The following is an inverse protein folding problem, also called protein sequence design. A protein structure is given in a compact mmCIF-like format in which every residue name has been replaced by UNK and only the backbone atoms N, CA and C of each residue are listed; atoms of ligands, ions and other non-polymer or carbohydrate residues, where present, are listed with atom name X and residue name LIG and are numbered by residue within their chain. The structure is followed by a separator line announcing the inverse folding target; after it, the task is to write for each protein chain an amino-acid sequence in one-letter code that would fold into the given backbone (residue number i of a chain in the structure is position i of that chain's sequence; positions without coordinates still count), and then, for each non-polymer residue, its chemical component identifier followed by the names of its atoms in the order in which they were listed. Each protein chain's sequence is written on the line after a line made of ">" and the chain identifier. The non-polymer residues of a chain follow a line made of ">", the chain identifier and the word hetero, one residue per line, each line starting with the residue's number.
data_IF_991140814551
#
_entry.id   IF_991140814551
#
_cell.length_a   1.000
_cell.length_b   1.000
_cell.length_c   1.000
_cell.angle_alpha   90.00
_cell.angle_beta   90.00
_cell.angle_gamma   90.00
#
_symmetry.space_group_name_H-M   'P 1'
#
loop_
_entity.id
_entity.type
_entity.pdbx_description
1 polymer ?
#
# COMPACT_ATOMS: atom_id res chain seq x y z
N UNK A 1 -3.92 18.81 17.88
CA UNK A 1 -4.64 19.20 16.74
C UNK A 1 -3.63 19.32 15.39
N UNK A 2 -3.76 20.46 15.16
CA UNK A 2 -2.30 21.28 14.25
C UNK A 2 -1.16 20.27 13.92
N UNK A 3 -0.65 20.00 14.42
CA UNK A 3 0.68 19.38 14.47
C UNK A 3 0.23 17.64 13.77
N UNK A 4 -0.60 17.40 14.36
CA UNK A 4 -1.26 16.01 14.15
C UNK A 4 -1.91 15.99 12.92
N UNK A 5 -2.65 16.72 12.51
CA UNK A 5 -2.69 16.97 10.68
C UNK A 5 -1.47 17.65 10.15
N UNK A 6 -0.76 18.27 10.32
CA UNK A 6 0.52 18.54 9.34
C UNK A 6 1.24 17.17 9.39
N UNK A 7 1.50 16.13 10.39
CA UNK A 7 1.87 14.95 10.45
C UNK A 7 1.30 13.83 9.63
N UNK A 8 -0.03 14.00 9.80
CA UNK A 8 -1.12 12.75 8.53
C UNK A 8 -0.90 13.12 7.04
N UNK A 9 -0.72 14.61 7.23
CA UNK A 9 -0.73 15.30 5.95
C UNK A 9 0.40 15.00 5.17
N UNK A 10 2.17 15.46 5.90
CA UNK A 10 3.25 15.19 5.46
C UNK A 10 3.37 13.89 5.47
N UNK A 11 3.05 12.57 5.90
CA UNK A 11 2.62 11.00 5.90
C UNK A 11 2.40 10.94 4.55
N UNK A 12 1.09 11.11 3.95
CA UNK A 12 0.46 11.27 2.86
C UNK A 12 1.39 11.93 1.95
N UNK A 13 1.85 12.75 1.71
CA UNK A 13 3.18 13.46 0.91
C UNK A 13 4.47 12.58 0.86
N UNK A 14 4.64 12.31 1.90
CA UNK A 14 5.88 11.33 1.60
C UNK A 14 5.99 10.21 1.39
N UNK A 15 4.67 9.15 1.29
CA UNK A 15 4.52 8.02 0.73
C UNK A 15 4.03 8.45 -0.59
N UNK A 16 3.06 9.57 -0.81
CA UNK A 16 2.87 9.23 -2.36
C UNK A 16 4.08 10.04 -2.81
N UNK A 17 5.29 10.19 -2.66
CA UNK A 17 6.76 10.89 -3.47
C UNK A 17 7.51 9.70 -3.57
N UNK A 18 7.61 8.68 -2.55
CA UNK A 18 8.40 7.32 -2.49
C UNK A 18 7.80 6.43 -3.48
N UNK A 19 6.58 6.38 -3.50
CA UNK A 19 6.01 5.52 -4.39
C UNK A 19 6.22 6.04 -5.70
N UNK A 20 5.77 6.88 -6.07
CA UNK A 20 6.41 7.51 -7.64
C UNK A 20 7.81 7.17 -7.73
N UNK A 21 8.87 7.91 -6.93
CA UNK A 21 10.10 7.82 -6.89
C UNK A 21 10.47 5.98 -7.19
N UNK A 22 10.25 4.99 -6.23
CA UNK A 22 10.16 3.84 -6.47
C UNK A 22 9.99 3.25 -8.07
N UNK A 23 8.61 3.43 -8.32
CA UNK A 23 8.24 3.24 -9.49
C UNK A 23 8.75 3.91 -10.76
N UNK A 24 9.44 4.52 -10.57
CA UNK A 24 10.42 5.41 -11.83
C UNK A 24 11.49 4.79 -11.89
N UNK A 25 12.41 4.35 -10.81
CA UNK A 25 13.46 3.46 -10.46
C UNK A 25 13.34 1.55 -10.88
N UNK A 26 12.21 1.24 -10.35
CA UNK A 26 11.56 0.35 -11.01
C UNK A 26 11.45 -0.22 -12.75
N UNK A 27 11.16 1.42 -13.81
CA UNK A 27 10.96 0.99 -15.03
C UNK A 27 12.25 1.55 -15.23
N UNK A 28 13.27 1.91 -14.62
CA UNK A 28 14.52 2.39 -15.20
C UNK A 28 15.45 1.27 -15.20
N UNK A 29 15.16 0.17 -14.49
CA UNK A 29 16.13 -1.19 -13.92
C UNK A 29 15.51 -2.49 -15.66
N UNK A 30 16.94 -2.52 -16.08
CA UNK A 30 16.47 -3.71 -17.06
C UNK A 30 15.42 -4.85 -16.57
N UNK A 31 14.67 -5.99 -17.68
CA UNK A 31 13.87 -6.33 -16.81
C UNK A 31 14.36 -7.77 -16.07
N UNK A 32 13.80 -8.47 -15.21
CA UNK A 32 14.48 -9.39 -14.31
C UNK A 32 13.28 -11.00 -15.09
N UNK A 33 14.08 -11.61 -15.39
CA UNK A 33 13.07 -13.37 -15.52
C UNK A 33 13.13 -14.05 -13.88
N UNK A 34 12.31 -13.38 -13.60
CA UNK A 34 11.69 -14.01 -12.32
C UNK A 34 11.79 -13.06 -11.04
N UNK A 35 11.28 -13.56 -10.31
CA UNK A 35 11.82 -13.14 -8.77
C UNK A 35 13.08 -13.08 -8.57
N UNK A 36 14.07 -11.83 -8.91
CA UNK A 36 15.30 -12.35 -8.99
C UNK A 36 15.60 -11.30 -7.40
N UNK A 37 16.41 -12.05 -6.79
CA UNK A 37 16.86 -11.13 -5.37
C UNK A 37 18.02 -9.99 -6.13
N UNK A 38 18.47 -9.96 -7.15
CA UNK A 38 19.58 -9.00 -7.92
C UNK A 38 18.89 -7.93 -8.42
N UNK A 39 17.37 -7.81 -8.61
CA UNK A 39 16.55 -6.91 -8.74
C UNK A 39 16.55 -5.98 -7.84
N UNK A 40 16.33 -5.90 -6.28
CA UNK A 40 16.65 -5.35 -4.80
C UNK A 40 17.78 -4.64 -4.86
N UNK A 41 19.16 -5.74 -4.98
CA UNK A 41 20.24 -4.79 -4.97
C UNK A 41 21.29 -3.92 -6.19
N UNK A 42 20.18 -3.84 -7.61
CA UNK A 42 20.08 -2.94 -8.63
C UNK A 42 19.04 -1.91 -8.40
N UNK A 43 17.92 -2.24 -7.38
CA UNK A 43 17.16 -0.96 -7.04
C UNK A 43 17.71 -0.20 -6.23
N UNK A 44 18.34 -0.96 -4.94
CA UNK A 44 18.88 -0.73 -3.94
C UNK A 44 20.24 0.50 -4.40
N UNK A 45 20.96 0.21 -5.54
CA UNK A 45 22.01 1.13 -6.34
C UNK A 45 21.37 2.46 -6.74
N UNK A 46 19.96 2.24 -7.10
CA UNK A 46 19.44 3.96 -7.28
C UNK A 46 19.00 4.58 -6.58
N UNK A 47 19.37 5.63 -6.27
CA UNK A 47 19.07 6.83 -5.26
C UNK A 47 17.56 7.39 -5.03
N UNK A 48 17.07 6.75 -6.39
CA UNK A 48 15.73 6.98 -6.47
C UNK A 48 14.58 6.41 -5.70
N UNK A 49 15.44 5.02 -5.48
CA UNK A 49 14.60 3.98 -4.45
C UNK A 49 15.20 4.40 -3.57
N UNK A 50 16.42 4.41 -3.19
CA UNK A 50 16.88 4.58 -1.57
C UNK A 50 15.80 6.15 -1.24
N UNK A 51 15.84 7.18 -1.83
CA UNK A 51 15.41 8.14 -0.94
C UNK A 51 13.12 7.92 -0.74
N UNK A 52 12.87 7.21 -2.24
CA UNK A 52 11.92 6.52 -1.38
C UNK A 52 11.41 6.00 -0.66
N UNK A 53 12.22 5.28 -0.38
CA UNK A 53 12.81 3.82 1.53
C UNK A 53 12.66 4.79 1.97
N UNK A 54 13.14 5.91 2.11
CA UNK A 54 13.49 6.90 3.24
C UNK A 54 12.50 7.91 3.38
N UNK A 55 11.77 8.14 2.71
CA UNK A 55 10.66 8.93 2.70
C UNK A 55 9.32 8.15 2.80
N UNK A 56 9.44 6.84 2.71
CA UNK A 56 8.17 5.46 3.40
C UNK A 56 8.81 5.72 4.86
N UNK A 57 10.05 5.27 5.79
CA UNK A 57 10.10 5.33 6.97
C UNK A 57 9.69 6.92 7.45
N UNK A 58 10.32 8.33 6.73
CA UNK A 58 9.60 9.08 7.35
C UNK A 58 8.22 9.63 7.40
N UNK A 59 7.41 8.96 6.41
CA UNK A 59 6.23 8.87 6.14
C UNK A 59 5.26 8.06 7.77
N UNK A 60 6.07 7.13 7.93
CA UNK A 60 5.73 5.81 9.03
C UNK A 60 5.95 6.68 10.12
N UNK A 61 7.05 7.49 10.41
CA UNK A 61 7.32 8.54 11.68
C UNK A 61 6.13 9.21 12.11
N UNK A 62 5.93 10.30 10.79
CA UNK A 62 4.74 10.97 10.80
C UNK A 62 3.31 10.78 11.21
N UNK A 63 3.46 9.41 10.62
CA UNK A 63 1.62 8.84 10.72
C UNK A 63 1.97 8.26 12.16
N UNK A 64 2.85 7.96 12.83
CA UNK A 64 2.98 7.41 14.20
C UNK A 64 2.92 8.70 15.30
N UNK A 65 3.15 9.71 14.75
CA UNK A 65 3.24 11.06 15.56
C UNK A 65 1.72 11.55 15.81
N UNK A 66 1.46 11.44 14.26
CA UNK A 66 -0.18 12.07 14.04
C UNK A 66 -1.00 11.23 15.11
N UNK A 67 -0.85 9.85 15.45
CA UNK A 67 -1.93 9.04 15.67
C UNK A 67 -1.60 9.31 17.38
N UNK A 68 -0.62 9.95 17.77
CA UNK A 68 -0.25 10.43 19.52
C UNK A 68 -1.18 11.41 19.65
N UNK A 69 -1.75 12.22 18.64
CA UNK A 69 -2.29 13.47 18.95
C UNK A 69 -3.75 13.48 17.96
N UNK A 70 -4.02 12.47 17.31
CA UNK A 70 -5.33 12.58 16.74
C UNK A 70 -6.21 11.21 16.33
N UNK A 71 -7.45 10.88 16.84
CA UNK A 71 -7.90 9.21 16.61
C UNK A 71 -7.92 9.26 15.44
N UNK A 72 -7.17 7.87 15.52
CA UNK A 72 -6.66 6.54 14.31
C UNK A 72 -7.97 6.98 12.88
N UNK A 73 -8.75 7.43 13.05
CA UNK A 73 -9.68 7.31 12.15
C UNK A 73 -10.13 8.91 11.75
N UNK A 74 -9.06 9.27 12.02
CA UNK A 74 -8.99 10.91 11.20
C UNK A 74 -7.55 10.70 10.22
N UNK A 75 -6.67 10.41 10.88
CA UNK A 75 -5.43 10.01 10.55
C UNK A 75 -5.09 9.13 9.15
N UNK A 76 -5.69 8.19 8.99
CA UNK A 76 -5.92 7.02 8.14
C UNK A 76 -6.50 7.58 7.07
N UNK A 77 -7.44 8.10 6.50
CA UNK A 77 -8.19 8.32 5.86
C UNK A 77 -6.85 9.38 4.87
N UNK A 78 -6.60 10.21 6.03
CA UNK A 78 -5.10 11.49 5.71
C UNK A 78 -4.06 11.27 4.18
N UNK A 79 -3.61 9.95 5.54
CA UNK A 79 -2.82 8.75 5.03
C UNK A 79 -3.00 8.15 3.67
N UNK A 80 -4.13 7.42 3.38
CA UNK A 80 -4.41 7.12 2.39
C UNK A 80 -4.63 7.88 0.68
N UNK A 81 -4.62 9.08 1.56
CA UNK A 81 -4.72 10.30 0.17
C UNK A 81 -3.51 10.18 -0.43
N UNK A 82 -2.03 9.50 -0.15
CA UNK A 82 -1.22 9.19 -0.77
C UNK A 82 -1.69 8.58 -2.10
N UNK A 83 -2.17 7.57 -2.83
CA UNK A 83 -2.14 7.19 -3.54
C UNK A 83 -2.65 8.62 -4.64
N UNK A 84 -3.47 9.34 -4.23
CA UNK A 84 -4.03 10.29 -4.62
C UNK A 84 -2.94 11.48 -5.30
N UNK A 85 -1.92 11.55 -4.33
CA UNK A 85 -1.18 12.19 -4.31
C UNK A 85 -0.04 11.37 -5.65
N UNK A 86 0.66 10.33 -4.92
CA UNK A 86 1.33 9.37 -6.36
C UNK A 86 0.74 9.35 -7.47
N UNK A 87 -0.62 9.62 -7.86
CA UNK A 87 -1.36 9.69 -9.12
C UNK A 87 -1.37 11.00 -9.93
N UNK A 88 -1.11 12.03 -9.14
CA UNK A 88 -1.00 13.72 -9.87
C UNK A 88 0.61 13.22 -9.76
N UNK A 89 1.31 12.97 -8.94
CA UNK A 89 2.90 13.14 -9.56
C UNK A 89 3.19 12.39 -10.57
N UNK A 90 2.47 11.21 -10.47
CA UNK A 90 2.32 10.35 -11.83
C UNK A 90 2.42 10.81 -13.59
N UNK A 91 1.12 11.59 -13.09
CA UNK A 91 0.68 12.18 -14.09
C UNK A 91 1.42 13.30 -14.47
N UNK A 92 1.90 14.01 -14.10
CA UNK A 92 3.35 15.38 -13.81
C UNK A 92 4.25 15.03 -14.44
N UNK A 93 5.04 13.94 -13.71
CA UNK A 93 6.28 12.81 -14.08
C UNK A 93 6.16 13.11 -15.80
N UNK A 94 4.55 12.06 -15.85
CA UNK A 94 4.20 11.25 -17.28
C UNK A 94 3.98 12.26 -18.11
N UNK A 95 3.83 13.75 -17.70
CA UNK A 95 3.29 14.86 -18.84
C UNK A 95 1.59 14.85 -19.51
N UNK A 96 1.28 13.50 -18.57
CA UNK A 96 -0.51 13.33 -19.26
C UNK A 96 -1.50 13.92 -18.09
N UNK A 97 -2.24 15.00 -18.89
CA UNK A 97 -2.92 15.57 -18.53
C UNK A 97 -4.56 14.59 -17.03
N UNK A 98 -4.30 14.81 -16.02
CA UNK A 98 -5.83 14.36 -15.51
C UNK A 98 -6.76 14.15 -16.07
N UNK A 99 -7.39 13.32 -16.50
CA UNK A 99 -8.54 13.28 -16.79
C UNK A 99 -9.75 13.24 -16.01
N UNK A 100 -10.69 13.64 -16.43
CA UNK A 100 -12.23 13.72 -15.62
C UNK A 100 -12.73 12.39 -14.53
N UNK A 101 -12.09 11.24 -15.52
CA UNK A 101 -12.09 10.18 -14.79
C UNK A 101 -11.23 9.90 -13.47
N UNK A 102 -10.20 10.46 -13.72
CA UNK A 102 -9.00 10.21 -12.50
C UNK A 102 -9.37 11.42 -10.81
N UNK A 103 -9.56 12.33 -11.79
CA UNK A 103 -10.30 13.35 -10.59
C UNK A 103 -11.45 12.70 -9.86
N UNK A 104 -12.47 11.65 -10.17
CA UNK A 104 -14.01 11.28 -9.86
C UNK A 104 -13.16 9.80 -9.14
N UNK A 105 -11.83 9.32 -9.77
CA UNK A 105 -11.98 8.33 -9.05
C UNK A 105 -11.24 8.47 -7.61
N UNK A 106 -9.96 9.51 -7.79
CA UNK A 106 -9.38 10.37 -6.39
C UNK A 106 -10.57 10.85 -5.55
N UNK A 107 -11.36 11.31 -6.12
CA UNK A 107 -12.55 11.68 -5.04
C UNK A 107 -12.94 10.83 -4.44
N UNK A 108 -13.82 9.61 -5.58
CA UNK A 108 -14.78 8.54 -4.55
C UNK A 108 -13.63 7.71 -3.70
N UNK A 109 -12.73 7.64 -3.66
CA UNK A 109 -11.06 7.00 -2.73
C UNK A 109 -11.71 7.80 -1.48
N UNK A 110 -10.84 8.81 -1.65
CA UNK A 110 -11.10 9.67 -0.63
C UNK A 110 -12.73 10.07 0.14
N UNK A 111 -13.40 9.74 -0.60
CA UNK A 111 -14.91 10.07 -0.06
C UNK A 111 -15.09 8.25 0.64
N UNK A 112 -14.74 7.43 0.15
CA UNK A 112 -14.98 6.06 0.70
C UNK A 112 -14.12 5.84 1.54
N UNK A 113 -13.21 6.40 2.27
CA UNK A 113 -12.06 6.46 3.17
C UNK A 113 -12.76 7.66 4.63
N UNK A 114 -12.92 8.30 4.06
CA UNK A 114 -13.79 9.25 5.17
C UNK A 114 -14.62 8.69 5.29
N UNK A 115 -15.73 8.12 4.84
CA UNK A 115 -16.82 7.26 5.49
C UNK A 115 -16.47 6.14 6.58
N UNK A 116 -15.77 5.42 5.97
CA UNK A 116 -15.01 4.30 6.74
C UNK A 116 -14.46 5.21 8.34
N UNK A 117 -13.77 6.11 8.42
CA UNK A 117 -13.31 6.95 9.35
C UNK A 117 -14.60 7.42 10.34
N UNK A 118 -15.59 7.70 9.96
CA UNK A 118 -16.48 7.85 10.51
C UNK A 118 -17.12 7.32 10.92
N UNK A 119 -17.20 6.05 10.51
CA UNK A 119 -18.10 4.95 10.78
C UNK A 119 -17.48 3.74 12.02
N UNK A 120 -15.86 4.25 12.28
CA UNK A 120 -14.80 3.47 13.45
C UNK A 120 -15.46 4.31 14.59
N UNK A 121 -15.42 3.17 15.46
CA UNK A 121 -15.31 3.69 16.87
C UNK A 121 -13.76 3.83 17.55
N UNK A 122 -13.64 5.03 18.76
CA UNK A 122 -12.65 5.15 19.32
C UNK A 122 -12.53 4.06 19.95
N UNK A 123 -11.73 2.86 19.91
CA UNK A 123 -11.81 1.73 20.82
C UNK A 123 -10.29 2.22 21.79
N UNK A 124 -10.80 1.34 22.69
CA UNK A 124 -9.94 1.07 23.90
C UNK A 124 -8.83 -0.16 23.49
N UNK A 125 -7.34 0.49 23.90
CA UNK A 125 -6.56 -0.59 23.48
C UNK A 125 -6.64 -1.97 23.99
N UNK A 126 -7.46 -2.92 23.11
CA UNK A 126 -7.16 -4.15 23.89
C UNK A 126 -6.11 -4.91 23.68
N UNK A 127 -5.81 -5.91 24.27
CA UNK A 127 -4.26 -6.66 24.69
C UNK A 127 -4.61 -7.87 23.11
N UNK A 128 -3.64 -7.40 22.41
CA UNK A 128 -3.19 -7.98 21.31
C UNK A 128 -3.19 -9.77 21.45
N UNK A 129 -3.92 -10.43 21.52
CA UNK A 129 -3.76 -12.26 21.73
C UNK A 129 -1.91 -12.35 21.17
N UNK A 130 -0.95 -12.99 21.56
CA UNK A 130 -0.04 -13.33 21.13
C UNK A 130 0.07 -14.02 20.20
N UNK A 131 -0.71 -14.84 19.80
CA UNK A 131 -1.40 -15.86 18.59
C UNK A 131 -1.57 -14.85 17.16
N UNK A 132 -1.80 -13.39 17.42
CA UNK A 132 -2.01 -12.54 16.09
C UNK A 132 -0.54 -12.26 15.60
N UNK A 133 0.99 -12.06 16.45
CA UNK A 133 2.28 -12.08 15.95
C UNK A 133 2.52 -13.30 15.36
N UNK A 134 2.32 -14.73 16.23
CA UNK A 134 2.55 -15.28 15.13
C UNK A 134 1.81 -16.04 13.57
N UNK A 135 0.40 -15.43 13.86
CA UNK A 135 -0.23 -15.53 12.99
C UNK A 135 0.15 -14.64 11.19
N UNK A 136 0.59 -13.18 11.69
CA UNK A 136 1.51 -12.42 11.00
C UNK A 136 2.28 -12.97 10.12
N UNK A 137 3.28 -13.56 11.70
CA UNK A 137 4.64 -14.21 10.58
C UNK A 137 4.55 -15.35 10.26
N UNK A 138 3.57 -16.26 10.20
CA UNK A 138 3.23 -17.42 9.35
C UNK A 138 2.59 -17.08 7.88
N UNK A 139 1.36 -15.78 8.17
CA UNK A 139 0.59 -15.66 6.84
C UNK A 139 1.93 -15.19 6.23
N UNK A 140 3.14 -14.31 6.70
CA UNK A 140 4.23 -13.54 5.98
C UNK A 140 4.98 -14.87 5.27
N UNK A 141 5.48 -16.04 5.73
CA UNK A 141 6.36 -16.92 5.18
C UNK A 141 5.01 -17.73 4.37
N UNK A 142 4.10 -18.14 4.39
CA UNK A 142 3.18 -18.30 3.45
C UNK A 142 2.93 -17.86 2.34
N UNK A 143 3.18 -16.28 2.25
CA UNK A 143 2.99 -15.83 1.33
C UNK A 143 4.89 -15.42 0.57
N UNK A 144 5.69 -15.76 1.40
CA UNK A 144 7.06 -16.21 0.37
C UNK A 144 6.49 -17.30 -0.57
N UNK A 145 6.44 -18.47 0.05
CA UNK A 145 6.00 -19.87 -0.67
C UNK A 145 4.52 -19.58 -1.76
N UNK A 146 4.62 -18.62 -1.60
CA UNK A 146 2.96 -18.82 -2.57
C UNK A 146 3.82 -17.81 -3.68
N UNK A 147 4.52 -16.35 -3.06
CA UNK A 147 5.16 -15.82 -4.14
C UNK A 147 6.40 -16.61 -5.25
N UNK A 148 6.86 -17.37 -4.49
CA UNK A 148 7.91 -18.11 -5.75
C UNK A 148 7.37 -18.73 -6.74
N UNK A 149 5.74 -19.39 -6.55
CA UNK A 149 5.62 -20.08 -8.44
C UNK A 149 4.79 -19.00 -8.95
N UNK A 150 4.02 -17.97 -8.50
CA UNK A 150 3.57 -16.95 -9.33
C UNK A 150 4.51 -16.17 -9.69
N UNK A 151 5.36 -15.80 -8.88
CA UNK A 151 6.66 -15.15 -10.09
C UNK A 151 7.32 -16.17 -11.30
N UNK A 152 6.56 -17.41 -11.47
CA UNK A 152 7.51 -18.03 -12.70
C UNK A 152 5.96 -17.31 -13.78
N UNK A 153 4.96 -17.08 -13.43
CA UNK A 153 3.82 -16.79 -14.07
C UNK A 153 4.25 -15.72 -15.22
N UNK A 154 4.67 -15.53 -16.80
CA UNK A 154 4.77 -14.79 -17.82
C UNK A 154 3.43 -13.94 -17.67
N UNK A 155 3.57 -12.76 -18.37
CA UNK A 155 2.72 -11.85 -19.05
C UNK A 155 1.86 -11.23 -17.82
N UNK A 156 0.32 -10.99 -18.65
CA UNK A 156 -0.73 -10.49 -17.93
C UNK A 156 -1.27 -10.40 -16.78
N UNK A 157 -1.18 -12.14 -16.58
CA UNK A 157 -1.18 -13.13 -15.65
C UNK A 157 -0.40 -12.71 -14.48
N UNK A 158 0.96 -12.92 -14.84
CA UNK A 158 1.83 -13.04 -13.88
C UNK A 158 1.76 -12.01 -13.30
N UNK A 159 1.31 -10.48 -13.88
CA UNK A 159 1.38 -8.95 -13.59
C UNK A 159 -0.13 -9.40 -12.20
N UNK A 160 -1.10 -9.77 -12.49
CA UNK A 160 -2.02 -9.55 -11.60
C UNK A 160 -2.30 -10.52 -10.06
N UNK A 161 -1.61 -11.58 -10.60
CA UNK A 161 -0.82 -12.63 -9.52
C UNK A 161 0.11 -12.16 -8.24
N UNK A 162 1.32 -10.87 -9.28
CA UNK A 162 2.53 -10.73 -8.24
C UNK A 162 1.87 -8.96 -7.86
N UNK A 163 1.24 -8.54 -8.09
CA UNK A 163 0.09 -7.24 -7.74
C UNK A 163 -0.64 -8.24 -6.75
N UNK A 164 -1.37 -8.81 -6.78
CA UNK A 164 -1.98 -9.24 -5.55
C UNK A 164 -1.15 -9.97 -4.42
N UNK A 165 0.22 -10.49 -4.97
CA UNK A 165 0.95 -11.26 -3.62
C UNK A 165 1.43 -9.99 -2.93
N UNK A 166 1.45 -8.70 -3.92
CA UNK A 166 1.93 -7.54 -3.15
C UNK A 166 1.12 -6.64 -2.47
N UNK A 167 0.08 -6.62 -2.91
CA UNK A 167 -1.17 -6.14 -1.98
C UNK A 167 -1.11 -6.75 -0.61
N UNK A 168 -1.07 -7.76 -0.54
CA UNK A 168 -1.33 -9.20 0.72
C UNK A 168 0.01 -8.82 1.44
N UNK A 169 1.46 -8.53 0.98
CA UNK A 169 2.66 -8.40 1.52
C UNK A 169 2.71 -7.28 2.46
N UNK A 170 1.74 -6.40 1.53
CA UNK A 170 1.49 -4.57 2.24
C UNK A 170 0.43 -4.55 3.70
N UNK A 171 -0.55 -5.65 3.11
CA UNK A 171 -1.50 -6.45 4.59
C UNK A 171 -1.02 -6.57 5.64
N UNK A 172 0.00 -7.37 4.95
CA UNK A 172 1.25 -7.81 6.35
C UNK A 172 1.27 -7.16 7.17
N UNK A 173 1.83 -5.97 6.68
CA UNK A 173 3.04 -4.84 7.53
C UNK A 173 2.21 -4.33 7.78
N UNK A 174 1.21 -3.83 7.38
CA UNK A 174 -0.08 -3.10 8.10
C UNK A 174 -0.75 -3.50 9.66
N UNK A 175 -1.15 -5.16 9.59
CA UNK A 175 -1.42 -5.60 10.51
C UNK A 175 -0.23 -5.57 11.61
N UNK A 176 1.15 -6.33 10.99
CA UNK A 176 2.53 -6.19 11.76
C UNK A 176 2.42 -4.90 12.92
N UNK A 177 2.30 -4.02 12.12
CA UNK A 177 2.77 -2.30 12.79
C UNK A 177 2.03 -2.62 13.67
N UNK A 178 0.82 -3.12 13.60
CA UNK A 178 -0.46 -2.38 14.35
C UNK A 178 -0.02 -3.68 16.25
N UNK A 179 0.70 -4.11 15.52
CA UNK A 179 0.50 -5.70 16.79
C UNK A 179 1.96 -5.75 17.02
N UNK A 180 2.47 -5.27 16.87
CA UNK A 180 3.96 -4.84 17.50
C UNK A 180 3.69 -3.54 18.93
N UNK A 181 4.57 -4.21 19.71
CA UNK A 181 4.62 -4.05 21.32
C UNK A 181 4.05 -2.26 21.04
N UNK A 182 3.93 -1.94 22.66
CA UNK A 182 3.97 -0.56 23.02
C UNK A 182 4.01 -0.55 24.52
N UNK A 183 5.62 -0.07 24.59
CA UNK A 183 6.58 0.57 23.85
C UNK A 183 7.49 -0.44 23.43
N UNK A 184 7.83 0.57 22.27
CA UNK A 184 8.58 -0.44 21.28
C UNK A 184 9.97 -0.39 21.90
N UNK A 185 10.79 -1.13 22.60
CA UNK A 185 12.41 -1.41 23.00
C UNK A 185 13.07 -2.22 21.78
N UNK A 186 14.07 -2.61 21.61
CA UNK A 186 14.95 -2.91 20.93
C UNK A 186 14.70 -4.75 21.08
N UNK A 187 14.70 -4.52 22.62
CA UNK A 187 14.34 -5.94 22.87
C UNK A 187 13.28 -6.70 22.51
N UNK A 188 12.49 -5.93 22.76
CA UNK A 188 10.79 -6.11 22.88
C UNK A 188 10.27 -6.18 20.90
N UNK A 189 10.99 -5.58 20.09
CA UNK A 189 11.04 -5.63 18.60
C UNK A 189 11.42 -6.65 17.87
N UNK A 190 12.96 -7.30 18.96
CA UNK A 190 13.53 -8.37 18.30
C UNK A 190 12.97 -9.71 18.68
N UNK A 191 12.29 -10.04 19.60
CA UNK A 191 11.25 -10.90 20.23
C UNK A 191 10.72 -11.18 20.08
N UNK A 192 9.47 -10.38 19.41
CA UNK A 192 8.28 -10.26 18.29
C UNK A 192 8.18 -11.01 17.39
N UNK A 193 7.63 -12.03 17.01
CA UNK A 193 7.42 -12.69 15.53
C UNK A 193 6.50 -11.59 14.61
N UNK A 194 5.79 -10.60 14.97
CA UNK A 194 5.39 -9.49 14.51
C UNK A 194 6.24 -8.70 13.16
N UNK A 195 7.56 -8.51 14.41
CA UNK A 195 8.48 -7.92 13.36
C UNK A 195 9.03 -8.73 12.61
N UNK A 196 9.44 -9.86 12.17
CA UNK A 196 9.36 -10.58 11.10
C UNK A 196 8.77 -10.86 9.89
N UNK A 197 7.61 -10.82 10.53
CA UNK A 197 6.46 -10.89 9.82
C UNK A 197 6.45 -9.48 8.81
N UNK A 198 6.40 -8.22 9.48
CA UNK A 198 6.36 -6.92 9.03
C UNK A 198 7.92 -6.59 7.72
N UNK A 199 9.78 -7.68 8.34
CA UNK A 199 10.43 -7.45 7.43
C UNK A 199 9.88 -8.56 6.01
N UNK A 200 9.90 -9.64 6.15
CA UNK A 200 9.01 -10.73 5.36
C UNK A 200 8.34 -10.21 4.31
N UNK A 201 7.01 -9.68 5.00
CA UNK A 201 5.73 -9.11 4.20
C UNK A 201 6.14 -7.60 3.26
N UNK A 202 7.03 -7.06 3.72
CA UNK A 202 7.30 -6.05 3.24
C UNK A 202 8.21 -6.27 2.12
N UNK A 203 9.36 -7.03 2.33
CA UNK A 203 10.79 -7.59 1.26
C UNK A 203 9.85 -8.52 -0.06
N UNK A 204 8.80 -9.02 0.80
CA UNK A 204 7.86 -9.92 -0.85
C UNK A 204 7.14 -8.90 -1.31
N UNK A 205 6.20 -8.32 -1.00
CA UNK A 205 5.31 -7.25 -1.70
C UNK A 205 6.87 -5.92 -2.40
N UNK A 206 7.95 -6.07 -2.09
CA UNK A 206 9.15 -4.64 -2.35
C UNK A 206 9.25 -5.69 -3.97
N UNK A 207 9.27 -6.76 -4.04
CA UNK A 207 9.48 -8.14 -4.88
C UNK A 207 8.75 -7.53 -6.01
N UNK A 208 7.71 -8.37 -5.34
CA UNK A 208 6.64 -8.88 -6.39
C UNK A 208 5.82 -7.56 -6.96
N UNK A 209 5.62 -6.38 -6.50
CA UNK A 209 5.24 -5.16 -6.78
C UNK A 209 6.12 -4.29 -8.19
N UNK A 210 7.41 -4.10 -8.32
CA UNK A 210 8.30 -3.86 -9.31
C UNK A 210 8.02 -5.39 -10.32
N UNK A 211 8.32 -6.31 -10.15
CA UNK A 211 8.44 -7.71 -11.00
C UNK A 211 6.55 -7.98 -11.97
N UNK A 212 5.68 -7.58 -11.12
CA UNK A 212 4.28 -7.41 -11.59
C UNK A 212 4.15 -6.31 -12.79
N UNK A 213 5.14 -5.18 -12.11
CA UNK A 213 4.69 -3.69 -13.11
C UNK A 213 5.86 -4.29 -14.13
N UNK A 214 6.79 -5.08 -14.90
CA UNK A 214 7.32 -5.25 -15.56
C UNK A 214 6.78 -6.35 -16.61
N UNK A 215 5.86 -6.91 -15.99
CA UNK A 215 5.07 -7.96 -16.64
C UNK A 215 4.28 -7.79 -17.15
N UNK A 216 3.45 -6.76 -17.19
CA UNK A 216 1.93 -6.05 -17.78
C UNK A 216 1.61 -5.27 -17.50
N UNK A 217 0.86 -4.79 -17.93
CA UNK A 217 0.08 -2.66 -17.29
C UNK A 217 -0.17 -2.65 -16.07
N UNK A 218 0.41 -1.36 -15.67
CA UNK A 218 0.12 -0.65 -14.41
C UNK A 218 -0.99 -1.02 -13.87
N UNK A 219 -2.56 -1.12 -14.75
CA UNK A 219 -3.81 -1.66 -14.42
C UNK A 219 -3.52 -3.24 -13.54
N UNK A 220 -3.09 -3.77 -14.37
CA UNK A 220 -3.03 -5.35 -13.92
C UNK A 220 -2.46 -5.69 -12.92
N UNK A 221 -1.04 -5.16 -12.15
CA UNK A 221 -0.08 -5.29 -11.18
C UNK A 221 -1.11 -4.38 -9.76
N UNK A 222 -1.66 -3.39 -10.21
CA UNK A 222 -1.93 -2.17 -9.30
C UNK A 222 -3.34 -2.58 -8.67
N UNK A 223 -4.21 -2.66 -9.83
CA UNK A 223 -5.51 -3.49 -9.13
C UNK A 223 -5.75 -4.49 -7.96
N UNK A 224 -5.12 -5.55 -8.03
CA UNK A 224 -5.06 -6.71 -7.51
C UNK A 224 -3.97 -5.55 -5.78
N UNK A 225 -3.05 -5.55 -6.04
CA UNK A 225 -2.51 -4.43 -5.63
C UNK A 225 -3.65 -4.30 -4.09
N UNK A 226 -4.03 -3.00 -4.56
CA UNK A 226 -4.54 -1.81 -3.76
C UNK A 226 -6.05 -2.58 -3.45
N UNK A 227 -6.47 -3.31 -4.07
CA UNK A 227 -7.96 -4.24 -3.43
C UNK A 227 -7.14 -4.90 -2.26
N UNK A 228 -5.96 -5.66 -2.12
CA UNK A 228 -5.99 -6.66 -1.25
C UNK A 228 -5.46 -5.98 -0.46
N UNK A 229 -4.51 -4.88 -0.54
CA UNK A 229 -4.00 -3.93 1.36
C UNK A 229 -5.31 -3.20 1.76
N UNK A 230 -6.04 -2.86 1.08
CA UNK A 230 -7.66 -2.37 1.52
C UNK A 230 -8.26 -3.24 2.69
N UNK A 231 -8.59 -4.46 1.71
CA UNK A 231 -9.75 -4.88 2.04
C UNK A 231 -8.56 -6.04 3.24
N UNK A 232 -7.68 -6.51 3.13
CA UNK A 232 -7.10 -8.03 4.17
C UNK A 232 -6.69 -6.56 5.81
N UNK A 233 -5.90 -5.83 5.60
CA UNK A 233 -5.91 -4.97 7.02
C UNK A 233 -7.41 -4.82 7.57
N UNK A 234 -8.10 -4.30 6.80
CA UNK A 234 -9.50 -3.93 7.14
C UNK A 234 -10.25 -5.23 8.17
N UNK A 235 -10.45 -6.52 6.97
CA UNK A 235 -10.83 -7.67 7.63
C UNK A 235 -9.99 -8.29 8.94
N UNK A 236 -8.63 -7.88 8.90
CA UNK A 236 -8.14 -8.58 10.23
C UNK A 236 -8.13 -7.20 11.15
N UNK A 237 -8.54 -6.27 10.99
CA UNK A 237 -8.86 -5.54 11.99
C UNK A 237 -9.91 -5.61 12.78
N UNK A 238 -11.08 -5.58 11.91
CA UNK A 238 -12.55 -6.69 12.57
C UNK A 238 -12.64 -7.52 13.18
N UNK A 239 -11.92 -8.84 12.73
CA UNK A 239 -11.67 -10.47 13.22
C UNK A 239 -10.96 -10.29 13.86
N UNK A 240 -9.62 -10.16 14.21
CA UNK A 240 -8.37 -10.29 14.98
C UNK A 240 -7.84 -9.31 16.31
N UNK A 241 -8.61 -8.21 15.52
CA UNK A 241 -8.08 -7.07 17.09
C UNK A 241 -9.05 -6.18 17.18
N UNK A 242 -10.20 -6.75 17.22
CA UNK A 242 -11.87 -6.57 17.82
C UNK A 242 -12.51 -5.24 17.41
N UNK A 243 -11.77 -4.83 16.11
CA UNK A 243 -12.44 -3.77 15.83
C UNK A 243 -14.00 -3.27 15.49
N UNK A 244 -14.50 -2.29 16.41
CA UNK A 244 -15.74 -2.41 16.01
C UNK A 244 -16.44 -1.42 15.50
N UNK A 245 -17.15 -1.44 14.65
CA UNK A 245 -18.18 0.06 13.70
C UNK A 245 -18.81 0.55 15.08
N UNK A 246 -19.22 1.82 14.93
CA UNK A 246 -20.46 2.36 15.80
C UNK A 246 -21.54 1.70 15.77
N UNK A 247 -22.30 1.27 17.11
CA UNK A 247 -23.66 0.39 17.08
C UNK A 247 -24.04 1.19 15.73
N UNK A 248 -24.30 0.34 14.57
CA UNK A 248 -25.89 0.80 13.80
C UNK A 248 -24.89 1.73 12.62
N UNK A 249 -23.90 1.81 12.39
CA UNK A 249 -22.95 2.19 11.06
C UNK A 249 -22.23 1.18 10.25
N UNK A 250 -22.38 -0.12 10.38
CA UNK A 250 -21.92 -1.06 9.94
C UNK A 250 -21.98 -1.04 8.20
N UNK A 251 -23.29 -0.76 8.21
CA UNK A 251 -23.70 -0.21 6.37
C UNK A 251 -22.88 0.98 5.86
N UNK A 252 -22.76 1.92 6.81
CA UNK A 252 -21.80 3.08 6.02
C UNK A 252 -20.37 2.64 6.03
N UNK A 253 -20.20 2.08 7.12
CA UNK A 253 -18.68 1.35 7.26
C UNK A 253 -18.55 0.67 5.14
N UNK A 254 -19.61 -0.42 5.34
CA UNK A 254 -19.24 -1.37 3.78
C UNK A 254 -19.58 -0.50 3.08
N UNK A 255 -20.09 0.32 3.01
CA UNK A 255 -20.23 1.45 1.80
C UNK A 255 -19.03 2.25 1.31
N UNK A 256 -18.39 2.96 2.56
CA UNK A 256 -17.50 3.16 2.56
C UNK A 256 -16.24 2.66 2.16
N UNK A 257 -16.18 1.68 2.21
CA UNK A 257 -15.03 0.40 1.64
C UNK A 257 -15.36 0.14 0.29
N UNK A 258 -16.36 -0.50 -0.16
CA UNK A 258 -16.81 -0.49 -1.55
C UNK A 258 -16.86 0.53 -2.36
N UNK A 259 -16.85 1.64 -1.37
CA UNK A 259 -16.59 2.68 -2.85
C UNK A 259 -15.07 3.46 -2.60
N UNK A 260 -14.15 2.98 -1.81
CA UNK A 260 -12.88 3.51 -1.98
C UNK A 260 -12.08 2.00 -2.30
N UNK A 261 -12.42 0.80 -2.62
CA UNK A 261 -12.20 -0.22 -3.19
C UNK A 261 -12.76 0.71 -4.50
N UNK A 262 -13.73 0.67 -5.24
CA UNK A 262 -13.95 0.93 -6.68
C UNK A 262 -13.31 2.31 -7.03
N UNK A 263 -13.44 3.45 -5.95
CA UNK A 263 -12.72 4.08 -6.96
C UNK A 263 -11.30 3.83 -7.19
N UNK A 264 -10.20 2.67 -5.89
CA UNK A 264 -9.14 2.42 -6.45
C UNK A 264 -8.51 1.74 -7.74
N UNK A 265 -10.02 0.67 -7.86
CA UNK A 265 -10.13 -0.11 -9.30
C UNK A 265 -10.05 0.80 -10.31
N UNK A 266 -10.85 1.93 -10.14
CA UNK A 266 -11.07 2.81 -11.56
C UNK A 266 -9.80 3.69 -11.61
N UNK A 267 -9.38 4.33 -10.47
CA UNK A 267 -8.05 4.65 -10.86
C UNK A 267 -6.84 3.66 -11.32
N UNK A 268 -6.65 2.65 -11.10
CA UNK A 268 -5.78 1.29 -11.47
C UNK A 268 -6.28 1.08 -12.60
N UNK A 269 -6.95 1.32 -13.19
CA UNK A 269 -7.57 1.19 -14.76
C UNK A 269 -7.23 2.31 -15.74
N UNK A 270 -7.77 3.36 -15.04
CA UNK A 270 -7.73 4.89 -15.92
C UNK A 270 -6.12 5.15 -16.32
N UNK A 271 -5.09 4.63 -15.88
CA UNK A 271 -3.48 5.45 -15.30
C UNK A 271 -2.98 4.48 -16.77
N UNK A 272 -3.71 3.65 -17.84
CA UNK A 272 -3.36 3.45 -18.69
C UNK A 272 -3.57 4.37 -19.98
N UNK A 273 -2.91 5.63 -19.89
CA UNK A 273 -2.38 6.27 -21.00
C UNK A 273 -1.23 5.77 -22.60
N UNK A 274 -2.37 5.56 -23.57
CA UNK A 274 -1.94 4.71 -24.34
C UNK A 274 -0.20 4.39 -24.67
N UNK A 275 0.15 3.91 -25.33
CA UNK A 275 1.93 3.83 -25.81
C UNK A 275 1.33 4.74 -27.06
N UNK A 276 2.43 5.76 -27.06
CA UNK A 276 2.11 6.63 -28.40
C UNK A 276 2.02 6.35 -29.39
N UNK A 277 0.81 6.54 -30.39
CA UNK A 277 0.98 6.05 -31.29
C UNK A 277 2.39 6.58 -32.32
N UNK A 278 3.09 5.48 -33.44
CA UNK A 278 3.90 5.89 -33.27
C UNK A 278 3.63 7.17 -34.67
N UNK A 279 4.18 8.26 -34.52
CA UNK A 279 4.77 8.81 -35.74
C UNK A 279 4.56 8.40 -37.16
N UNK A 280 3.68 8.31 -37.65
CA UNK A 280 3.89 7.74 -39.33
C UNK A 280 5.22 9.13 -39.51
N UNK A 281 6.15 8.40 -40.38
CA UNK A 281 7.16 9.11 -41.17
C UNK A 281 7.00 10.00 -41.98
N UNK A 282 7.39 11.31 -42.45
CA UNK A 282 7.00 11.62 -43.44
C UNK A 282 7.34 10.70 -44.95
N UNK A 283 6.20 10.44 -45.91
CA UNK A 283 7.12 9.61 -47.09
C UNK A 283 7.47 10.67 -48.01
#
# INVERSE_FOLDING_TARGET
>A
MVLGLAGALGSALCYGVASTLQALAARLTAPAGGLDPRLLVRLARSWRYVLGLVLDGAAFLLSLAALRTLPLFVVQPIVASFLAVTAVLGALVGKLPLRRSDKIGIAVVVAGLALIGLAATGDSPRPVPAAVSWAVLLTAILLVAVALPLGRLPGPRGAAALGAVAGAGFAVVAVATRTLPAPLTLGGVLADPAAYGLLIGGAVAMLAYPTALQRGSVTLATAPLVVLETVLPAAAGLLLLGGTTRPGWGAVAAAGFVTAVAGALSLARHGELQPGRPARGPR
#
